data_IF_516394468553
#
_entry.id   IF_516394468553
#
_cell.length_a   1.000
_cell.length_b   1.000
_cell.length_c   1.000
_cell.angle_alpha   90.00
_cell.angle_beta   90.00
_cell.angle_gamma   90.00
#
_symmetry.space_group_name_H-M   'P 1'
#
loop_
_entity.id
_entity.type
_entity.pdbx_description
1 polymer ?
#
# COMPACT_ATOMS: atom_id res chain seq x y z
N UNK A 1 5.38 -4.26 25.42
CA UNK A 1 4.32 -2.93 24.20
C UNK A 1 5.44 -1.79 23.77
N UNK A 2 6.95 -1.93 23.89
CA UNK A 2 8.04 -1.34 23.32
C UNK A 2 7.98 -1.74 21.59
N UNK A 3 8.19 -3.13 21.85
CA UNK A 3 8.56 -3.74 20.57
C UNK A 3 7.29 -3.19 18.89
N UNK A 4 6.15 -3.09 19.64
CA UNK A 4 4.31 -2.91 19.26
C UNK A 4 4.75 -1.58 18.35
N UNK A 5 5.23 -0.54 19.32
CA UNK A 5 5.08 0.88 19.07
C UNK A 5 6.19 0.95 18.32
N UNK A 6 7.49 0.66 17.93
CA UNK A 6 8.55 0.56 17.25
C UNK A 6 8.13 -0.15 16.00
N UNK A 7 7.52 -1.32 15.90
CA UNK A 7 6.69 -1.82 14.64
C UNK A 7 5.93 -0.73 14.02
N UNK A 8 4.88 -0.19 14.62
CA UNK A 8 3.93 0.35 13.94
C UNK A 8 4.74 1.90 13.66
N UNK A 9 5.83 2.38 14.04
CA UNK A 9 6.38 3.74 14.20
C UNK A 9 7.45 3.20 12.60
N UNK A 10 8.04 1.97 12.93
CA UNK A 10 8.73 2.29 11.67
C UNK A 10 8.64 1.75 10.30
N UNK A 11 7.85 1.08 10.33
CA UNK A 11 7.01 0.47 9.00
C UNK A 11 6.73 1.82 8.45
N UNK A 12 5.89 2.77 8.62
CA UNK A 12 5.75 4.10 8.00
C UNK A 12 6.83 4.71 7.45
N UNK A 13 7.34 4.88 8.40
CA UNK A 13 8.79 5.64 8.13
C UNK A 13 9.63 5.39 6.62
N UNK A 14 10.10 3.56 6.69
CA UNK A 14 10.59 2.82 5.85
C UNK A 14 9.55 2.92 4.56
N UNK A 15 8.45 3.16 4.89
CA UNK A 15 7.24 3.20 3.58
C UNK A 15 7.72 4.73 2.98
N UNK A 16 7.70 5.70 3.40
CA UNK A 16 8.02 7.17 3.41
C UNK A 16 9.34 7.68 2.32
N UNK A 17 10.37 6.51 3.01
CA UNK A 17 11.81 6.61 2.70
C UNK A 17 11.80 6.22 0.98
N UNK A 18 11.19 4.93 0.91
CA UNK A 18 10.81 3.94 -0.01
C UNK A 18 10.11 4.58 -1.20
N UNK A 19 9.32 5.74 -0.48
CA UNK A 19 7.92 6.53 -1.35
C UNK A 19 9.04 7.48 -2.39
N UNK A 20 9.80 8.20 -1.65
CA UNK A 20 10.96 9.13 -2.00
C UNK A 20 11.48 8.54 -2.92
N UNK A 21 12.23 7.47 -2.70
CA UNK A 21 13.29 7.03 -3.77
C UNK A 21 12.40 6.40 -4.57
N UNK A 22 10.99 5.77 -4.54
CA UNK A 22 10.43 5.78 -5.63
C UNK A 22 9.80 6.64 -6.85
N UNK A 23 9.81 7.78 -6.15
CA UNK A 23 9.77 9.19 -6.92
C UNK A 23 10.54 9.48 -7.58
N UNK A 24 12.01 9.00 -7.21
CA UNK A 24 13.22 9.28 -8.28
C UNK A 24 13.54 8.19 -9.63
N UNK A 25 12.84 6.92 -9.26
CA UNK A 25 13.44 5.83 -9.86
C UNK A 25 12.14 5.43 -10.26
N UNK A 26 11.95 5.49 -11.88
CA UNK A 26 11.18 5.01 -12.53
C UNK A 26 10.51 3.01 -12.49
N UNK A 27 11.62 2.66 -12.39
CA UNK A 27 11.53 0.78 -12.13
C UNK A 27 11.44 0.51 -10.92
N UNK A 28 11.96 1.97 -9.81
CA UNK A 28 11.04 0.87 -8.55
C UNK A 28 9.96 1.49 -7.96
N UNK A 29 8.91 2.57 -9.26
CA UNK A 29 7.79 2.67 -9.02
C UNK A 29 6.81 1.69 -9.57
N UNK A 30 7.07 0.86 -10.28
CA UNK A 30 6.92 -0.12 -10.76
C UNK A 30 6.68 -1.57 -9.99
N UNK A 31 8.37 -1.36 -8.98
CA UNK A 31 8.01 -3.22 -8.44
C UNK A 31 7.22 -2.26 -7.03
N UNK A 32 6.99 -1.31 -6.50
CA UNK A 32 6.38 -0.98 -5.43
C UNK A 32 5.35 -1.47 -5.42
N UNK A 33 4.18 -1.53 -6.54
CA UNK A 33 2.98 -1.74 -6.49
C UNK A 33 2.47 -2.76 -6.28
N UNK A 34 3.36 -3.99 -5.80
CA UNK A 34 3.04 -5.47 -5.79
C UNK A 34 3.75 -5.90 -4.29
N UNK A 35 4.17 -5.53 -3.88
CA UNK A 35 4.81 -5.73 -2.29
C UNK A 35 3.83 -5.34 -0.97
N UNK A 36 2.86 -4.80 -1.34
CA UNK A 36 1.31 -4.64 -0.53
C UNK A 36 0.31 -5.11 -0.90
N UNK A 37 0.14 -6.19 -2.11
CA UNK A 37 -0.53 -7.46 -2.67
C UNK A 37 -0.12 -8.04 -2.23
N UNK A 38 0.86 -8.78 -2.57
CA UNK A 38 1.59 -9.77 -2.31
C UNK A 38 1.79 -10.01 -0.89
N UNK A 39 2.22 -9.20 0.04
CA UNK A 39 1.84 -8.86 1.54
C UNK A 39 0.56 -9.19 1.87
N UNK A 40 -0.29 -8.95 1.70
CA UNK A 40 -1.70 -8.93 2.14
C UNK A 40 -2.05 -9.92 1.66
N UNK A 41 -2.12 -10.48 0.80
CA UNK A 41 -2.53 -11.59 0.56
C UNK A 41 -1.82 -12.82 0.92
N UNK A 42 -0.40 -13.03 1.21
CA UNK A 42 0.12 -13.70 2.36
C UNK A 42 -0.46 -13.60 4.03
N UNK A 43 -0.55 -12.57 4.48
CA UNK A 43 -1.23 -12.47 5.76
C UNK A 43 -2.38 -12.91 5.65
N UNK A 44 -3.31 -13.37 4.74
CA UNK A 44 -4.53 -13.81 4.94
C UNK A 44 -4.27 -15.13 4.37
N UNK A 45 -3.74 -15.75 3.63
CA UNK A 45 -3.32 -17.21 3.46
C UNK A 45 -2.48 -17.81 4.56
N UNK A 46 -2.03 -17.11 5.21
CA UNK A 46 -1.28 -17.41 6.73
C UNK A 46 -2.37 -17.49 7.97
N UNK A 47 -3.41 -16.45 8.36
CA UNK A 47 -4.16 -16.48 8.84
C UNK A 47 -5.69 -17.26 8.48
N UNK A 48 -5.78 -18.39 7.60
CA UNK A 48 -6.52 -18.63 7.01
C UNK A 48 -6.36 -20.42 7.33
N UNK A 49 -5.05 -20.53 7.29
CA UNK A 49 -4.55 -22.24 6.93
C UNK A 49 -3.01 -22.69 7.66
N UNK A 50 -2.41 -21.20 8.66
CA UNK A 50 -0.98 -21.71 8.92
C UNK A 50 -1.44 -20.92 10.68
N UNK A 51 -2.70 -20.60 10.96
CA UNK A 51 -2.60 -20.08 11.94
C UNK A 51 -2.82 -20.92 13.42
N UNK A 52 -2.50 -22.19 13.20
CA UNK A 52 -2.26 -23.04 14.61
C UNK A 52 -3.78 -23.39 15.59
N UNK A 53 -3.55 -23.80 16.53
CA UNK A 53 -4.51 -23.59 17.32
C UNK A 53 -5.71 -22.68 17.59
N UNK A 54 -4.98 -21.45 17.28
CA UNK A 54 -5.50 -20.35 17.33
C UNK A 54 -6.07 -19.78 16.26
N UNK A 55 -6.11 -20.35 14.93
CA UNK A 55 -7.11 -20.55 13.49
C UNK A 55 -8.37 -20.62 14.46
N UNK A 56 -9.10 -21.39 15.86
CA UNK A 56 -10.00 -21.36 15.79
C UNK A 56 -10.44 -19.90 17.12
N UNK A 57 -9.66 -19.67 17.52
CA UNK A 57 -9.91 -18.39 18.17
C UNK A 57 -10.04 -16.99 17.25
N UNK A 58 -8.92 -17.37 16.06
CA UNK A 58 -9.03 -16.04 15.26
C UNK A 58 -10.52 -16.22 14.18
N UNK A 59 -10.83 -17.88 13.95
CA UNK A 59 -12.25 -17.26 13.29
C UNK A 59 -13.55 -17.42 14.38
N UNK A 60 -12.96 -17.69 15.43
CA UNK A 60 -14.26 -17.46 16.49
C UNK A 60 -14.49 -16.55 16.92
N UNK A 61 -13.62 -15.44 17.22
CA UNK A 61 -13.34 -14.19 17.52
C UNK A 61 -13.87 -12.98 15.69
N UNK A 62 -13.75 -13.91 14.62
CA UNK A 62 -14.02 -13.26 13.08
C UNK A 62 -15.35 -12.60 13.64
N UNK A 63 -16.20 -11.52 14.30
CA UNK A 63 -17.05 -10.89 13.67
C UNK A 63 -17.08 -10.50 12.62
N UNK A 64 -18.54 -10.39 11.73
CA UNK A 64 -18.92 -10.20 10.42
C UNK A 64 -18.12 -9.21 10.11
N UNK A 65 -18.01 -8.02 11.24
CA UNK A 65 -17.29 -6.70 11.30
C UNK A 65 -16.09 -7.10 10.85
N UNK A 66 -15.50 -7.77 11.51
CA UNK A 66 -13.68 -8.31 11.50
C UNK A 66 -13.48 -8.79 10.02
N UNK A 67 -14.38 -10.05 9.64
CA UNK A 67 -14.42 -10.05 8.06
C UNK A 67 -13.99 -9.11 6.87
N UNK A 68 -15.17 -8.26 7.20
CA UNK A 68 -15.69 -6.87 6.20
C UNK A 68 -14.57 -5.98 6.55
N UNK A 69 -13.29 -6.10 7.57
CA UNK A 69 -12.71 -4.72 7.70
C UNK A 69 -11.11 -5.51 6.68
N UNK A 70 -11.86 -6.68 7.05
CA UNK A 70 -10.13 -7.79 6.63
C UNK A 70 -10.34 -7.58 4.98
N UNK A 71 -11.31 -7.80 4.23
CA UNK A 71 -11.62 -7.72 2.93
C UNK A 71 -11.34 -6.50 2.80
N UNK A 72 -11.83 -5.19 3.22
CA UNK A 72 -11.47 -4.06 2.88
C UNK A 72 -9.94 -3.62 2.70
N UNK A 73 -9.57 -3.96 3.94
CA UNK A 73 -8.11 -3.88 4.08
C UNK A 73 -7.10 -4.49 3.02
N UNK A 74 -7.64 -5.75 2.48
CA UNK A 74 -7.24 -6.49 1.27
C UNK A 74 -7.14 -6.11 -0.32
N UNK A 75 -8.60 -5.71 -0.37
CA UNK A 75 -9.12 -4.75 -1.26
C UNK A 75 -8.02 -3.38 -1.65
N UNK A 76 -8.38 -2.38 -0.57
CA UNK A 76 -7.16 -1.14 -0.04
C UNK A 76 -5.96 -1.41 -0.98
N UNK A 77 -5.21 -2.75 -0.23
CA UNK A 77 -4.21 -3.00 -1.15
C UNK A 77 -3.75 -3.35 -2.50
N UNK A 78 -4.55 -3.02 -2.53
CA UNK A 78 -4.25 -3.63 -4.92
C UNK A 78 -4.36 -2.17 -4.94
N UNK A 79 -4.96 -1.51 -4.59
CA UNK A 79 -4.86 0.21 -5.06
C UNK A 79 -3.59 0.97 -5.87
N UNK A 80 -2.66 0.33 -5.09
CA UNK A 80 -1.15 1.23 -5.94
C UNK A 80 -1.65 0.02 -7.41
N UNK A 81 -1.96 -1.01 -7.54
CA UNK A 81 -2.23 -1.17 -8.64
C UNK A 81 -3.27 -0.50 -9.43
N UNK A 82 -4.28 -0.11 -9.14
CA UNK A 82 -5.31 0.68 -9.97
C UNK A 82 -4.96 1.55 -10.23
N UNK A 83 -4.38 2.06 -9.21
CA UNK A 83 -3.56 3.79 -9.43
C UNK A 83 -2.54 3.89 -10.82
N UNK A 84 -1.42 2.59 -11.02
CA UNK A 84 -0.69 2.53 -11.79
C UNK A 84 -1.62 2.36 -13.23
N UNK A 85 -2.59 1.22 -13.15
CA UNK A 85 -3.75 1.51 -14.52
C UNK A 85 -4.31 2.59 -14.82
N UNK A 86 -4.98 3.56 -14.02
CA UNK A 86 -5.57 5.04 -14.23
C UNK A 86 -4.73 5.73 -14.44
N UNK A 87 -3.91 5.77 -14.49
CA UNK A 87 -1.87 6.26 -14.53
C UNK A 87 -2.86 7.68 -12.94
N UNK A 88 -3.20 7.65 -12.35
CA UNK A 88 -3.90 9.10 -11.55
C UNK A 88 -3.30 8.24 -9.82
N UNK A 89 -3.02 9.13 -9.18
CA UNK A 89 -2.39 9.14 -7.68
C UNK A 89 -3.82 8.70 -6.50
N UNK A 90 -5.04 9.33 -7.24
CA UNK A 90 -5.81 9.21 -6.00
C UNK A 90 -6.18 7.81 -5.39
N UNK A 91 -6.57 6.82 -6.27
CA UNK A 91 -6.60 5.53 -5.55
C UNK A 91 -5.95 5.40 -4.49
N UNK A 92 -4.61 5.38 -4.93
CA UNK A 92 -3.73 5.48 -3.85
C UNK A 92 -3.45 6.01 -2.33
N UNK A 93 -4.03 7.49 -2.73
CA UNK A 93 -3.85 8.46 -1.16
C UNK A 93 -4.95 8.11 -0.94
N UNK A 94 -6.20 7.90 -1.35
CA UNK A 94 -7.30 7.34 -0.40
C UNK A 94 -7.65 6.34 -0.10
N UNK A 95 -6.85 5.29 -0.27
CA UNK A 95 -6.53 3.78 0.15
C UNK A 95 -5.47 3.74 1.16
N UNK A 96 -4.51 4.57 1.17
CA UNK A 96 -3.29 5.39 2.21
C UNK A 96 -4.10 5.70 3.62
N UNK A 97 -4.93 6.73 3.48
CA UNK A 97 -5.69 7.26 4.34
C UNK A 97 -6.64 6.26 4.86
N UNK A 98 -7.72 5.80 4.25
CA UNK A 98 -8.54 4.65 4.92
C UNK A 98 -7.46 3.50 5.83
N UNK A 99 -6.79 3.00 5.04
CA UNK A 99 -5.42 1.88 5.89
C UNK A 99 -4.93 2.63 7.15
N UNK A 100 -4.71 3.42 7.08
CA UNK A 100 -4.44 4.41 8.26
C UNK A 100 -5.18 4.60 9.28
N UNK A 101 -6.83 5.05 8.84
CA UNK A 101 -7.79 5.10 9.82
C UNK A 101 -8.06 3.98 10.59
N UNK A 102 -8.29 2.83 9.59
CA UNK A 102 -8.65 1.30 9.87
C UNK A 102 -7.20 0.48 11.04
N UNK A 103 -6.48 0.85 10.50
CA UNK A 103 -5.36 0.52 11.50
C UNK A 103 -5.59 1.06 13.18
N UNK A 104 -5.45 2.58 12.50
CA UNK A 104 -5.22 3.17 13.90
C UNK A 104 -7.03 2.60 14.76
N UNK A 105 -7.85 2.66 14.41
CA UNK A 105 -9.12 2.28 14.99
C UNK A 105 -9.00 0.35 15.55
N UNK A 106 -8.47 -0.16 14.69
CA UNK A 106 -8.34 -1.38 14.56
C UNK A 106 -6.56 -2.14 15.28
N UNK A 107 -6.27 -1.25 16.10
CA UNK A 107 -4.71 -1.51 16.10
C UNK A 107 -4.13 -3.09 16.50
N UNK A 108 -4.64 -3.86 17.17
CA UNK A 108 -4.12 -5.20 17.85
C UNK A 108 -4.71 -6.17 16.36
N UNK A 109 -5.93 -6.03 16.05
CA UNK A 109 -6.47 -6.74 15.09
C UNK A 109 -5.86 -6.64 13.53
N UNK A 110 -5.01 -5.39 13.05
CA UNK A 110 -4.93 -5.08 11.91
C UNK A 110 -3.09 -5.08 12.32
N UNK A 111 -2.47 -5.07 13.33
CA UNK A 111 -0.94 -4.80 13.22
C UNK A 111 -0.37 -6.18 12.15
N UNK A 112 -0.60 -7.02 11.45
CA UNK A 112 -0.01 -7.39 10.59
C UNK A 112 -0.11 -7.09 9.59
N UNK A 113 -0.99 -6.29 9.05
CA UNK A 113 -1.23 -5.56 7.67
C UNK A 113 -0.16 -4.03 8.03
N UNK A 114 -0.24 -3.55 9.08
CA UNK A 114 0.99 -2.50 9.06
C UNK A 114 1.83 -2.40 7.91
N UNK A 115 2.54 -3.42 7.50
CA UNK A 115 3.90 -3.08 6.51
C UNK A 115 3.38 -3.22 5.07
N UNK A 116 2.12 -3.97 4.71
CA UNK A 116 0.79 -3.68 3.88
C UNK A 116 0.49 -2.17 3.24
N UNK A 117 0.23 -1.02 4.53
CA UNK A 117 -0.02 -0.07 4.53
C UNK A 117 1.04 0.92 3.94
N UNK A 118 2.35 0.62 4.65
CA UNK A 118 3.53 1.32 4.53
C UNK A 118 4.00 0.92 3.15
N UNK A 119 3.81 -0.13 2.45
CA UNK A 119 3.80 -0.44 1.21
C UNK A 119 2.64 0.78 0.40
N UNK A 120 1.72 0.61 0.31
CA UNK A 120 1.00 1.42 -0.17
C UNK A 120 0.96 3.23 0.17
N UNK A 121 1.65 3.55 1.34
CA UNK A 121 2.05 4.94 1.47
C UNK A 121 2.79 4.92 0.59
N UNK A 122 4.37 4.09 0.73
CA UNK A 122 5.57 4.25 -0.45
C UNK A 122 4.92 4.55 -1.72
N UNK A 123 3.89 3.97 -2.33
CA UNK A 123 3.17 3.52 -3.51
C UNK A 123 2.44 5.40 -3.98
N UNK A 124 1.97 5.41 -2.99
CA UNK A 124 1.09 6.71 -3.24
C UNK A 124 2.32 8.20 -3.46
N UNK A 125 3.04 8.19 -2.48
CA UNK A 125 4.40 9.12 -2.27
C UNK A 125 4.81 8.72 -4.14
N UNK A 126 5.26 7.60 -4.22
CA UNK A 126 6.01 7.60 -5.62
C UNK A 126 5.12 7.96 -6.66
N UNK A 127 3.72 7.68 -6.30
CA UNK A 127 2.47 8.30 -7.70
C UNK A 127 3.04 7.22 -8.64
N UNK A 128 1.80 6.73 -9.56
CA UNK A 128 1.98 6.35 -10.86
C UNK A 128 2.79 6.90 -11.43
N UNK A 129 3.61 5.60 -11.96
CA UNK A 129 4.26 5.27 -13.17
C UNK A 129 3.98 5.83 -14.43
N UNK A 130 3.55 6.78 -15.17
CA UNK A 130 3.32 7.67 -16.17
C UNK A 130 4.32 7.81 -16.95
N UNK A 131 3.71 8.15 -18.38
CA UNK A 131 4.38 8.16 -19.73
C UNK A 131 5.11 9.47 -18.97
N UNK A 132 6.44 9.24 -19.52
CA UNK A 132 7.70 10.71 -19.09
C UNK A 132 6.75 12.05 -19.60
N UNK A 133 6.67 13.27 -18.94
CA UNK A 133 6.27 14.35 -19.23
C UNK A 133 7.44 15.73 -19.31
N UNK A 134 8.35 14.91 -20.25
CA UNK A 134 9.33 15.27 -20.86
C UNK A 134 10.34 14.60 -21.55
N UNK A 135 10.01 14.48 -22.72
CA UNK A 135 9.95 14.67 -23.96
C UNK A 135 9.77 16.23 -24.44
N UNK A 136 11.63 16.69 -24.82
CA UNK A 136 11.42 18.12 -25.66
C UNK A 136 10.61 18.28 -26.68
N UNK A 137 9.31 19.07 -26.39
CA UNK A 137 8.42 19.56 -27.75
C UNK A 137 9.35 20.22 -28.57
N UNK A 138 9.73 19.14 -29.80
CA UNK A 138 10.21 19.62 -30.59
C UNK A 138 9.98 21.09 -31.13
N UNK A 139 11.18 22.19 -31.36
CA UNK A 139 10.50 23.59 -31.12
C UNK A 139 10.29 23.49 -32.91
N UNK A 140 9.09 24.02 -32.97
CA UNK A 140 8.91 24.24 -34.84
C UNK A 140 9.70 24.81 -34.99
N UNK A 141 10.08 24.85 -36.18
CA UNK A 141 11.01 25.53 -37.02
C UNK A 141 10.74 27.28 -37.25
N UNK A 142 11.59 28.01 -36.00
CA UNK A 142 11.71 29.21 -36.35
C UNK A 142 11.50 29.88 -37.83
N UNK A 143 10.59 30.05 -38.04
CA UNK A 143 10.02 30.84 -39.58
C UNK A 143 10.97 32.26 -39.63
N UNK A 144 11.65 32.24 -40.03
CA UNK A 144 12.29 34.02 -40.81
C UNK A 144 11.79 34.14 -41.27
N UNK A 145 10.88 34.95 -41.09
CA UNK A 145 10.29 36.62 -42.19
C UNK A 145 10.03 37.89 -41.28
#
# INVERSE_FOLDING_TARGET
>A
MTLLAVWMAGFPVLGVIAGIVGASFRRVRQVLVWPAAVYSAGVLVYGLFAGGPNRSAYIANLDVMAVGVVVVVTVLSLAPILSARVSSRAPSVVATIVLGLLILSFTLGLAPWVPAASCVLAAAIAGPPGKARGAPTPEAPREKR
#
